data_IF_470763711171
#
_entry.id   IF_470763711171
#
_cell.length_a   1.000
_cell.length_b   1.000
_cell.length_c   1.000
_cell.angle_alpha   90.00
_cell.angle_beta   90.00
_cell.angle_gamma   90.00
#
_symmetry.space_group_name_H-M   'P 1'
#
loop_
_entity.id
_entity.type
_entity.pdbx_description
1 polymer ?
#
# COMPACT_ATOMS: atom_id res chain seq x y z
N UNK A 1 9.40 22.09 10.55
CA UNK A 1 10.56 21.18 9.69
C UNK A 1 10.73 20.13 10.15
N UNK A 2 10.74 19.21 9.23
CA UNK A 2 10.81 17.52 9.37
C UNK A 2 11.91 17.31 8.82
N UNK A 3 12.63 15.93 9.18
CA UNK A 3 13.57 15.60 8.45
C UNK A 3 13.36 14.65 7.30
N UNK A 4 12.25 14.40 7.39
CA UNK A 4 11.64 13.09 6.70
C UNK A 4 10.10 12.88 6.64
N UNK A 5 9.57 12.20 5.77
CA UNK A 5 8.14 12.15 5.46
C UNK A 5 8.46 10.52 4.83
N UNK A 6 6.91 9.98 5.26
CA UNK A 6 6.59 9.05 4.78
C UNK A 6 4.98 8.99 3.90
N UNK A 7 4.55 9.20 2.58
CA UNK A 7 3.20 10.01 2.14
C UNK A 7 2.78 8.73 0.85
N UNK A 8 3.06 9.05 -0.18
CA UNK A 8 2.38 8.04 -1.21
C UNK A 8 3.51 7.08 -2.27
N UNK A 9 2.91 6.35 -2.89
CA UNK A 9 3.23 5.70 -3.93
C UNK A 9 4.40 6.99 -4.96
N UNK A 10 5.55 6.40 -5.72
CA UNK A 10 6.33 7.23 -6.02
C UNK A 10 5.79 8.50 -7.32
N UNK A 11 5.17 7.89 -8.33
CA UNK A 11 4.50 8.83 -9.05
C UNK A 11 3.73 9.58 -8.41
N UNK A 12 2.86 9.04 -8.08
CA UNK A 12 2.04 10.08 -6.72
C UNK A 12 2.65 11.44 -5.87
N UNK A 13 4.28 11.01 -5.62
CA UNK A 13 5.25 12.17 -5.02
C UNK A 13 5.68 12.92 -6.24
N UNK A 14 5.65 12.50 -7.15
CA UNK A 14 6.20 13.65 -8.22
C UNK A 14 5.13 14.34 -8.47
N UNK A 15 3.49 13.64 -8.62
CA UNK A 15 2.51 14.65 -8.80
C UNK A 15 2.49 16.09 -7.56
N UNK A 16 2.59 15.38 -6.31
CA UNK A 16 2.82 16.65 -5.58
C UNK A 16 4.03 17.20 -5.14
N UNK A 17 4.94 17.52 -6.53
CA UNK A 17 6.50 18.04 -6.13
C UNK A 17 7.19 17.84 -5.11
N UNK A 18 6.77 16.93 -4.26
CA UNK A 18 8.30 16.82 -3.69
C UNK A 18 9.14 16.55 -3.73
N UNK A 19 10.09 16.10 -5.26
CA UNK A 19 11.13 15.66 -5.24
C UNK A 19 12.06 16.99 -5.75
N UNK A 20 10.87 17.92 -6.14
CA UNK A 20 11.44 19.55 -6.37
C UNK A 20 11.82 20.06 -4.76
N UNK A 21 11.79 19.31 -3.87
CA UNK A 21 12.77 19.73 -2.62
C UNK A 21 13.45 18.87 -2.10
N UNK A 22 13.02 17.78 -2.03
CA UNK A 22 13.84 16.86 -1.37
C UNK A 22 14.77 15.77 -2.80
N UNK A 23 15.86 15.68 -2.38
CA UNK A 23 16.55 14.76 -2.98
C UNK A 23 17.07 13.21 -3.23
N UNK A 24 16.30 12.98 -1.79
CA UNK A 24 16.72 11.57 -1.44
C UNK A 24 15.05 10.57 -1.23
N UNK A 25 15.04 9.07 -1.91
CA UNK A 25 13.73 8.65 -1.45
C UNK A 25 14.03 6.53 -1.34
N UNK A 26 12.96 6.53 -0.78
CA UNK A 26 13.24 4.80 -0.61
C UNK A 26 12.41 4.68 -1.91
N UNK A 27 12.77 3.65 -3.10
CA UNK A 27 12.68 2.93 -3.71
C UNK A 27 13.02 2.03 -3.91
N UNK A 28 12.17 0.25 -4.51
CA UNK A 28 10.89 -0.03 -3.81
C UNK A 28 10.86 0.86 -2.55
N UNK A 29 9.16 0.99 -2.30
CA UNK A 29 8.68 1.42 -0.65
C UNK A 29 9.18 0.43 0.43
N UNK A 30 9.04 0.54 1.23
CA UNK A 30 9.17 -0.22 2.36
C UNK A 30 8.14 -0.88 3.24
N UNK A 31 6.76 0.02 2.69
CA UNK A 31 5.41 -0.79 2.68
C UNK A 31 4.78 -0.73 1.84
N UNK A 32 4.51 -1.32 0.47
CA UNK A 32 4.30 -1.35 -0.08
C UNK A 32 2.97 -1.77 -0.62
N UNK A 33 2.08 -1.59 -1.46
CA UNK A 33 0.74 -2.18 -1.61
C UNK A 33 -0.36 -2.69 -0.65
N UNK A 34 -0.64 -0.97 0.44
CA UNK A 34 -1.42 -0.97 0.98
C UNK A 34 -2.82 -1.41 0.48
N UNK A 35 -3.61 -1.96 1.25
CA UNK A 35 -5.00 -2.86 1.19
C UNK A 35 -5.96 -1.23 1.31
N UNK A 36 -5.96 -0.77 -0.53
CA UNK A 36 -7.06 0.34 -0.26
C UNK A 36 -8.64 -0.51 -0.81
N UNK A 37 -9.65 0.18 0.18
CA UNK A 37 -10.82 -0.85 0.24
C UNK A 37 -12.07 0.11 -0.30
N UNK A 38 -12.82 -0.14 -0.67
CA UNK A 38 -14.02 1.01 -0.65
C UNK A 38 -15.39 0.70 0.27
N UNK A 39 -15.15 1.21 1.52
CA UNK A 39 -16.00 2.08 2.34
C UNK A 39 -17.62 2.76 1.98
N UNK A 40 -18.46 2.19 2.62
CA UNK A 40 -20.08 2.54 1.59
C UNK A 40 -20.85 2.37 3.51
N UNK A 41 -21.38 4.01 3.09
CA UNK A 41 -22.15 4.13 4.94
C UNK A 41 -23.09 2.63 4.44
N UNK A 42 -23.76 2.21 5.85
CA UNK A 42 -24.63 0.81 5.46
C UNK A 42 -26.04 1.00 5.16
N UNK A 43 -26.39 2.29 5.36
CA UNK A 43 -28.12 2.57 5.57
C UNK A 43 -28.02 2.83 3.73
N UNK A 44 -27.05 3.62 3.27
CA UNK A 44 -26.97 3.69 1.76
C UNK A 44 -26.71 2.38 1.17
N UNK A 45 -25.97 1.57 1.86
CA UNK A 45 -25.82 0.19 0.70
C UNK A 45 -27.30 -0.47 1.01
N UNK A 46 -27.30 -0.80 2.16
CA UNK A 46 -29.13 -1.70 2.10
C UNK A 46 -30.15 -1.00 1.28
N UNK A 47 -29.71 0.65 0.87
CA UNK A 47 -31.04 0.99 0.03
C UNK A 47 -30.78 1.45 -1.10
N UNK A 48 -29.92 -0.10 -1.27
CA UNK A 48 -29.11 0.01 -2.96
C UNK A 48 -30.00 -1.58 -3.46
N UNK A 49 -30.59 -1.25 -4.92
CA UNK A 49 -31.22 -2.43 -5.41
C UNK A 49 -29.86 -3.26 -5.30
N UNK A 50 -30.20 -4.66 -5.60
CA UNK A 50 -29.39 -6.02 -5.70
C UNK A 50 -28.77 -5.52 -6.92
N UNK A 51 -28.88 -5.42 -8.33
CA UNK A 51 -28.17 -4.52 -9.79
C UNK A 51 -27.28 -3.38 -9.20
N UNK A 52 -27.72 -2.74 -8.55
CA UNK A 52 -26.82 -1.75 -8.18
C UNK A 52 -25.35 -2.22 -7.58
N UNK A 53 -25.54 -2.80 -6.49
CA UNK A 53 -24.70 -3.42 -5.92
C UNK A 53 -23.62 -3.86 -6.72
N UNK A 54 -24.28 -5.05 -7.51
CA UNK A 54 -23.36 -5.28 -8.65
C UNK A 54 -22.85 -4.72 -9.50
N UNK A 55 -23.52 -3.78 -9.74
CA UNK A 55 -22.59 -2.70 -11.04
C UNK A 55 -21.26 -2.55 -9.71
N UNK A 56 -21.44 -1.55 -9.37
CA UNK A 56 -20.51 -1.24 -7.72
C UNK A 56 -18.97 -2.32 -7.84
N UNK A 57 -19.84 -3.52 -7.29
CA UNK A 57 -18.67 -4.56 -7.05
C UNK A 57 -17.88 -5.08 -8.24
N UNK A 58 -18.65 -5.48 -9.54
CA UNK A 58 -18.10 -5.77 -10.81
C UNK A 58 -16.89 -3.87 -11.05
N UNK A 59 -17.31 -2.76 -11.02
CA UNK A 59 -16.76 -1.72 -11.37
C UNK A 59 -15.51 -1.68 -10.30
N UNK A 60 -15.69 -1.82 -9.24
CA UNK A 60 -14.41 -2.02 -8.12
C UNK A 60 -13.39 -3.14 -8.64
N UNK A 61 -13.99 -4.04 -8.77
CA UNK A 61 -12.64 -5.54 -9.00
C UNK A 61 -11.93 -4.78 -10.52
N UNK A 62 -13.04 -4.35 -11.44
CA UNK A 62 -12.19 -4.08 -12.78
C UNK A 62 -11.37 -2.85 -12.21
N UNK A 63 -11.64 -1.98 -11.59
CA UNK A 63 -10.55 -0.47 -11.13
C UNK A 63 -9.73 -1.17 -10.11
N UNK A 64 -9.48 -2.45 -9.42
CA UNK A 64 -8.79 -2.77 -8.28
C UNK A 64 -7.26 -3.59 -9.19
N UNK A 65 -7.90 -3.93 -10.67
CA UNK A 65 -6.79 -4.36 -11.50
C UNK A 65 -5.86 -3.22 -12.41
N UNK A 66 -7.11 -2.51 -12.54
CA UNK A 66 -6.48 -0.96 -13.86
C UNK A 66 -5.24 0.18 -12.66
N UNK A 67 -5.80 0.08 -11.39
CA UNK A 67 -4.90 0.84 -10.46
C UNK A 67 -3.62 0.30 -10.19
N UNK A 68 -3.93 -1.21 -10.10
CA UNK A 68 -2.87 -2.17 -9.38
C UNK A 68 -1.52 -1.52 -11.11
N UNK A 69 -2.13 -2.65 -12.06
CA UNK A 69 -1.10 -2.22 -13.30
C UNK A 69 -0.79 -0.76 -13.45
N UNK A 70 -1.62 0.18 -13.46
CA UNK A 70 -1.48 1.58 -14.19
C UNK A 70 -0.06 2.25 -13.18
N UNK A 71 -0.30 1.53 -11.66
CA UNK A 71 0.41 2.57 -10.66
C UNK A 71 2.13 1.74 -10.51
N UNK A 72 2.16 0.73 -10.91
CA UNK A 72 3.57 -0.34 -11.30
C UNK A 72 3.81 0.62 -12.70
N UNK A 73 3.54 0.73 -13.48
CA UNK A 73 3.71 1.49 -14.53
C UNK A 73 4.38 2.71 -14.34
N UNK A 74 3.16 3.64 -13.68
CA UNK A 74 3.48 4.73 -13.44
C UNK A 74 4.87 5.28 -12.36
N UNK A 75 5.19 4.15 -11.74
CA UNK A 75 6.10 4.11 -10.46
C UNK A 75 7.63 3.56 -11.06
N UNK A 76 7.72 3.11 -12.41
CA UNK A 76 8.59 2.73 -12.77
C UNK A 76 9.03 3.50 -13.73
N UNK A 77 7.81 4.71 -14.45
CA UNK A 77 8.34 5.53 -15.66
C UNK A 77 8.99 6.77 -14.40
N UNK A 78 8.55 7.00 -13.16
CA UNK A 78 8.62 8.36 -12.32
C UNK A 78 10.65 7.49 -12.02
N UNK A 79 10.59 6.17 -11.37
CA UNK A 79 11.95 6.01 -10.77
C UNK A 79 12.58 6.32 -11.90
N UNK A 80 12.50 6.24 -13.51
CA UNK A 80 13.74 6.49 -14.50
C UNK A 80 13.41 8.20 -14.44
N UNK A 81 12.50 8.95 -14.58
CA UNK A 81 12.62 10.24 -14.34
C UNK A 81 13.32 10.84 -13.50
N UNK A 82 12.81 10.56 -11.69
CA UNK A 82 13.95 11.30 -10.69
C UNK A 82 15.28 10.63 -10.76
N UNK A 83 15.69 9.72 -11.38
CA UNK A 83 17.22 9.00 -11.82
C UNK A 83 18.13 9.93 -12.25
N UNK A 84 16.90 10.75 -13.30
CA UNK A 84 17.51 11.36 -14.55
C UNK A 84 17.90 13.15 -13.96
N UNK A 85 16.79 12.96 -12.83
CA UNK A 85 16.30 14.68 -12.84
C UNK A 85 17.70 14.73 -11.46
N UNK A 86 18.22 13.95 -11.06
CA UNK A 86 19.54 13.55 -10.01
C UNK A 86 19.01 13.35 -8.56
N UNK A 87 17.64 12.66 -8.61
CA UNK A 87 17.03 12.14 -7.06
C UNK A 87 17.91 10.88 -6.75
N UNK A 88 18.35 10.63 -5.82
CA UNK A 88 19.21 9.29 -5.40
C UNK A 88 18.09 8.40 -4.75
N UNK A 89 17.57 7.18 -5.29
CA UNK A 89 16.46 6.14 -4.84
C UNK A 89 17.52 5.15 -4.28
N UNK A 90 17.49 4.58 -2.84
CA UNK A 90 17.59 3.70 -2.23
C UNK A 90 17.08 2.48 -1.58
N UNK A 91 17.30 1.62 -2.12
CA UNK A 91 16.77 0.36 -1.84
C UNK A 91 16.88 0.15 -0.55
N UNK A 92 16.45 -0.89 0.00
CA UNK A 92 16.73 -1.57 1.21
C UNK A 92 17.17 -3.37 1.03
N UNK A 93 18.10 -3.34 1.81
CA UNK A 93 18.99 -5.01 1.93
C UNK A 93 17.53 -5.59 1.86
N UNK A 94 17.78 -7.05 1.76
CA UNK A 94 16.67 -8.36 2.26
C UNK A 94 16.73 -8.22 3.83
N UNK A 95 17.57 -8.11 4.57
CA UNK A 95 18.18 -8.01 6.02
C UNK A 95 16.72 -7.20 6.55
N UNK A 96 17.07 -5.88 5.99
CA UNK A 96 16.53 -4.73 6.83
C UNK A 96 15.01 -4.77 6.23
N UNK A 97 14.84 -5.25 4.90
CA UNK A 97 13.08 -5.67 5.20
C UNK A 97 12.32 -6.76 5.90
N UNK A 98 13.62 -7.85 6.23
CA UNK A 98 12.77 -8.81 7.00
C UNK A 98 13.25 -8.15 8.56
N UNK A 99 14.05 -7.24 8.65
CA UNK A 99 13.27 -6.51 10.11
C UNK A 99 12.81 -5.59 10.43
N UNK A 100 12.34 -4.74 9.13
CA UNK A 100 11.05 -3.92 9.21
C UNK A 100 9.73 -4.97 9.56
N UNK A 101 9.69 -5.78 8.68
CA UNK A 101 8.87 -6.64 9.18
C UNK A 101 8.28 -7.64 10.00
N UNK A 102 9.60 -7.94 10.78
CA UNK A 102 9.64 -8.14 12.07
C UNK A 102 9.09 -7.01 13.06
N UNK A 103 9.39 -5.90 13.30
CA UNK A 103 8.96 -4.59 13.88
C UNK A 103 7.62 -4.22 13.69
N UNK A 104 7.04 -4.35 12.59
CA UNK A 104 5.77 -4.01 11.99
C UNK A 104 4.94 -4.99 12.56
N UNK A 105 5.36 -6.22 12.25
CA UNK A 105 4.36 -7.82 13.26
C UNK A 105 3.84 -7.48 14.63
N UNK A 106 4.53 -6.76 15.42
CA UNK A 106 4.02 -5.62 17.04
C UNK A 106 3.21 -5.16 16.86
N UNK A 107 3.32 -4.01 15.80
CA UNK A 107 2.70 -3.33 15.81
C UNK A 107 1.11 -4.03 15.11
N UNK A 108 1.15 -4.95 14.13
CA UNK A 108 -0.14 -5.80 13.58
C UNK A 108 -1.27 -6.41 14.91
N UNK A 109 -0.35 -7.15 15.64
CA UNK A 109 -0.88 -7.59 16.91
C UNK A 109 -1.64 -6.66 18.05
N UNK A 110 -1.01 -5.32 18.18
CA UNK A 110 -1.87 -4.46 18.71
C UNK A 110 -2.76 -4.09 17.82
N UNK A 111 -2.95 -3.92 17.25
CA UNK A 111 -3.98 -3.61 16.15
C UNK A 111 -5.16 -4.17 16.20
N UNK A 112 -4.53 -5.59 15.78
CA UNK A 112 -5.16 -7.20 15.43
C UNK A 112 -6.02 -7.34 16.81
N UNK A 113 -5.94 -6.76 18.03
CA UNK A 113 -6.47 -7.06 19.47
C UNK A 113 -7.62 -6.16 19.71
N UNK A 114 -8.14 -5.36 18.91
CA UNK A 114 -8.76 -4.02 19.24
C UNK A 114 -9.85 -4.57 19.05
N UNK A 115 -10.24 -5.66 17.91
CA UNK A 115 -11.77 -6.19 17.90
C UNK A 115 -11.54 -7.61 17.29
N UNK A 116 -12.64 -8.05 17.31
CA UNK A 116 -12.97 -9.99 16.88
C UNK A 116 -12.79 -9.64 15.21
N UNK A 117 -13.10 -8.72 14.60
CA UNK A 117 -12.78 -8.37 12.96
C UNK A 117 -11.67 -8.11 12.63
N UNK A 118 -10.85 -6.94 13.39
CA UNK A 118 -9.51 -6.40 13.08
C UNK A 118 -8.54 -7.78 13.66
N UNK A 119 -8.96 -9.03 14.41
CA UNK A 119 -8.06 -10.32 14.81
C UNK A 119 -8.28 -11.17 13.67
N UNK A 120 -9.62 -11.31 12.99
CA UNK A 120 -10.17 -12.24 12.12
C UNK A 120 -9.26 -11.61 10.53
N UNK A 121 -8.49 -10.69 10.14
CA UNK A 121 -8.18 -9.69 9.57
C UNK A 121 -6.35 -9.80 9.51
N UNK A 122 -5.94 -9.80 10.62
CA UNK A 122 -4.99 -10.10 10.74
C UNK A 122 -4.59 -11.35 10.75
N UNK A 123 -5.38 -11.94 11.10
CA UNK A 123 -5.31 -13.54 10.64
C UNK A 123 -4.80 -14.13 9.47
N UNK A 124 -5.87 -13.69 8.60
CA UNK A 124 -5.99 -13.80 7.24
C UNK A 124 -4.35 -13.22 6.32
N UNK A 125 -4.05 -12.03 7.04
CA UNK A 125 -2.99 -11.65 6.44
C UNK A 125 -1.46 -11.73 6.25
N UNK A 126 -2.10 -12.77 8.21
CA UNK A 126 -0.64 -13.43 8.33
C UNK A 126 -0.76 -14.94 7.48
N UNK A 127 -2.05 -15.64 7.42
CA UNK A 127 -1.52 -16.90 6.59
C UNK A 127 -0.92 -16.93 5.22
N UNK A 128 -1.66 -15.63 4.45
CA UNK A 128 -1.35 -15.07 3.13
C UNK A 128 0.35 -14.62 3.48
N UNK A 129 0.86 -13.60 3.89
CA UNK A 129 2.42 -13.45 3.88
C UNK A 129 3.32 -14.70 4.30
N UNK A 130 2.63 -15.30 5.43
CA UNK A 130 3.43 -17.28 5.15
C UNK A 130 3.31 -18.03 3.94
N UNK A 131 1.92 -18.17 3.20
CA UNK A 131 1.99 -18.59 2.09
C UNK A 131 3.20 -18.41 0.89
N UNK A 132 3.57 -16.66 1.23
CA UNK A 132 4.58 -16.34 0.36
C UNK A 132 5.94 -16.19 0.85
N UNK A 133 6.38 -17.21 1.69
CA UNK A 133 7.34 -16.93 2.37
C UNK A 133 7.86 -15.51 3.03
N UNK A 134 7.25 -14.58 3.36
CA UNK A 134 7.38 -12.90 3.10
C UNK A 134 7.66 -13.02 5.22
N UNK A 135 6.41 -13.81 5.71
CA UNK A 135 7.07 -14.25 7.47
C UNK A 135 7.34 -15.70 7.88
N UNK A 136 7.74 -15.70 8.97
CA UNK A 136 7.93 -17.00 8.91
C UNK A 136 6.43 -16.84 10.20
N UNK A 137 5.94 -18.17 10.48
CA UNK A 137 4.55 -18.59 11.04
C UNK A 137 4.67 -19.14 12.01
#
# INVERSE_FOLDING_TARGET
IIDGADASGLANNVGLGLYDIVKHATYPGFHSMPSDHLACNKDVWDGLSESQRRIIDTAWQKLSFHVALSNEKANAEAAAKLKADGVTLYDWSDADRREFRRAAQVAWEDWGSRSPEAGALLKSHKEYLGQLGLISN
#
